data_IF_592228065315
#
_entry.id   IF_592228065315
#
_cell.length_a   1.000
_cell.length_b   1.000
_cell.length_c   1.000
_cell.angle_alpha   90.00
_cell.angle_beta   90.00
_cell.angle_gamma   90.00
#
_symmetry.space_group_name_H-M   'P 1'
#
loop_
_entity.id
_entity.type
_entity.pdbx_description
1 polymer ?
#
# COMPACT_ATOMS: atom_id res chain seq x y z
N UNK A 1 53.90 67.89 -14.61
CA UNK A 1 55.22 66.82 -13.68
C UNK A 1 54.41 65.65 -14.66
N UNK A 2 55.29 65.06 -15.40
CA UNK A 2 55.15 63.97 -16.23
C UNK A 2 56.24 62.84 -16.72
N UNK A 3 56.86 62.03 -16.77
CA UNK A 3 57.73 61.31 -17.52
C UNK A 3 58.74 60.65 -16.35
N UNK A 4 58.90 59.23 -16.66
CA UNK A 4 60.01 59.22 -17.56
C UNK A 4 59.83 57.21 -17.84
N UNK A 5 60.04 56.94 -19.20
CA UNK A 5 59.92 55.56 -19.75
C UNK A 5 61.00 55.01 -19.06
N UNK A 6 60.72 53.64 -19.37
CA UNK A 6 62.28 52.87 -19.83
C UNK A 6 61.75 50.98 -19.97
N UNK A 7 61.80 50.90 -21.31
CA UNK A 7 61.85 49.67 -21.58
C UNK A 7 63.30 49.29 -22.19
N UNK A 8 63.43 47.82 -22.57
CA UNK A 8 63.13 46.89 -22.55
C UNK A 8 64.10 45.25 -22.22
N UNK A 9 63.96 44.24 -21.96
CA UNK A 9 64.51 43.51 -22.31
C UNK A 9 64.03 41.79 -22.41
N UNK A 10 64.18 40.93 -23.64
CA UNK A 10 64.03 39.96 -24.07
C UNK A 10 63.98 38.09 -23.34
N UNK A 11 62.86 37.86 -23.71
CA UNK A 11 62.15 36.48 -24.11
C UNK A 11 63.31 35.37 -23.35
N UNK A 12 62.80 34.41 -22.55
CA UNK A 12 63.17 33.12 -22.80
C UNK A 12 62.19 31.93 -22.76
N UNK A 13 61.78 31.20 -24.40
CA UNK A 13 60.39 30.21 -24.26
C UNK A 13 60.95 29.25 -23.20
N UNK A 14 60.13 28.82 -22.32
CA UNK A 14 59.66 26.92 -22.24
C UNK A 14 58.49 26.75 -21.88
N UNK A 15 58.41 25.40 -23.15
CA UNK A 15 57.73 24.64 -23.40
C UNK A 15 57.04 23.76 -21.99
N UNK A 16 55.87 24.00 -21.74
CA UNK A 16 55.31 22.94 -20.62
C UNK A 16 53.87 22.62 -21.03
N UNK A 17 53.80 21.16 -20.72
CA UNK A 17 52.30 20.47 -21.13
C UNK A 17 51.36 20.96 -20.63
N UNK A 18 50.26 21.73 -21.94
CA UNK A 18 48.68 22.55 -20.83
C UNK A 18 48.13 20.09 -20.99
N UNK A 19 48.54 19.96 -19.36
CA UNK A 19 47.06 18.85 -18.89
C UNK A 19 45.98 19.82 -19.29
N UNK A 20 45.42 19.15 -20.43
CA UNK A 20 43.38 19.85 -20.26
C UNK A 20 43.01 18.49 -19.19
N UNK A 21 42.55 19.37 -18.00
CA UNK A 21 41.65 19.06 -17.14
C UNK A 21 39.90 18.81 -17.68
N UNK A 22 39.71 17.79 -17.68
CA UNK A 22 38.06 17.45 -18.18
C UNK A 22 37.74 16.83 -16.99
N UNK A 23 37.09 18.20 -16.73
CA UNK A 23 35.98 17.99 -15.34
C UNK A 23 35.43 17.27 -16.24
N UNK A 24 34.80 15.68 -16.18
CA UNK A 24 33.43 15.14 -15.91
C UNK A 24 32.76 15.14 -15.16
N UNK A 25 31.93 16.67 -15.31
CA UNK A 25 30.62 16.91 -14.82
C UNK A 25 29.41 15.60 -14.89
N UNK A 26 29.84 14.84 -14.10
CA UNK A 26 28.14 13.79 -14.11
C UNK A 26 27.36 13.93 -13.18
N UNK A 27 26.74 15.20 -14.36
CA UNK A 27 25.40 15.12 -13.93
C UNK A 27 24.87 14.07 -13.94
N UNK A 28 24.18 13.26 -12.52
CA UNK A 28 23.14 12.86 -12.09
C UNK A 28 22.27 13.58 -11.83
N UNK A 29 21.11 13.50 -13.12
CA UNK A 29 20.06 14.12 -13.15
C UNK A 29 18.85 13.63 -11.91
N UNK A 30 18.75 14.45 -11.33
CA UNK A 30 18.04 14.68 -10.27
C UNK A 30 16.60 14.21 -11.01
N UNK A 31 16.06 13.37 -11.16
CA UNK A 31 14.28 13.55 -11.43
C UNK A 31 13.67 14.83 -11.06
N UNK A 32 13.43 15.83 -11.67
CA UNK A 32 12.20 17.05 -11.03
C UNK A 32 11.30 16.02 -10.58
N UNK A 33 11.37 16.20 -8.96
CA UNK A 33 9.84 16.15 -8.59
C UNK A 33 8.64 16.50 -9.52
N UNK A 34 7.90 15.40 -9.88
CA UNK A 34 6.64 15.17 -10.54
C UNK A 34 5.53 14.91 -9.22
N UNK A 35 4.39 15.98 -9.53
CA UNK A 35 3.02 15.65 -8.55
C UNK A 35 2.54 13.78 -8.86
N UNK A 36 2.64 13.55 -9.99
CA UNK A 36 2.34 12.07 -10.24
C UNK A 36 3.12 11.01 -9.67
N UNK A 37 4.42 11.39 -9.19
CA UNK A 37 5.63 10.33 -8.80
C UNK A 37 5.45 10.65 -6.94
N UNK A 38 5.43 12.16 -6.66
CA UNK A 38 5.34 12.91 -5.52
C UNK A 38 4.08 13.23 -4.96
N UNK A 39 3.71 12.76 -3.81
CA UNK A 39 2.43 13.64 -3.51
C UNK A 39 2.01 13.48 -1.84
N UNK A 40 0.84 14.05 -1.34
CA UNK A 40 0.71 13.76 -0.29
C UNK A 40 -0.60 12.46 -0.04
N UNK A 41 -0.60 11.86 0.74
CA UNK A 41 -1.58 11.31 0.79
C UNK A 41 -3.49 11.94 0.50
N UNK A 42 -4.05 11.53 0.13
CA UNK A 42 -5.25 11.95 -0.45
C UNK A 42 -6.45 12.18 0.74
N UNK A 43 -7.83 12.65 0.88
CA UNK A 43 -8.36 13.51 1.60
C UNK A 43 -9.06 12.18 2.38
N UNK A 44 -9.49 12.08 3.64
CA UNK A 44 -10.26 10.84 3.88
C UNK A 44 -11.71 10.91 3.18
N UNK A 45 -12.62 9.67 3.43
CA UNK A 45 -13.88 9.54 3.19
C UNK A 45 -13.75 8.37 2.14
N UNK A 46 -15.12 7.17 1.93
CA UNK A 46 -15.24 6.34 0.92
C UNK A 46 -15.66 6.90 -0.62
N UNK A 47 -14.77 7.26 -1.10
CA UNK A 47 -15.13 8.14 -2.48
C UNK A 47 -15.35 6.75 -3.78
N UNK A 48 -14.23 5.85 -3.18
CA UNK A 48 -14.88 4.19 -3.83
C UNK A 48 -16.26 4.11 -3.60
N UNK A 49 -16.66 3.81 -2.70
CA UNK A 49 -18.09 3.32 -2.28
C UNK A 49 -18.97 4.30 -2.98
N UNK A 50 -18.65 5.55 -3.02
CA UNK A 50 -20.01 6.63 -3.00
C UNK A 50 -19.83 6.39 -4.72
N UNK A 51 -18.86 6.22 -5.16
CA UNK A 51 -18.50 6.43 -7.03
C UNK A 51 -19.62 5.04 -7.28
N UNK A 52 -18.88 4.29 -7.19
CA UNK A 52 -19.38 2.62 -6.80
C UNK A 52 -21.31 2.31 -7.08
N UNK A 53 -21.28 3.01 -6.15
CA UNK A 53 -23.36 3.27 -5.79
C UNK A 53 -23.63 4.18 -6.48
N UNK A 54 -23.45 5.15 -7.00
CA UNK A 54 -23.69 6.45 -7.82
C UNK A 54 -23.70 5.88 -9.52
N UNK A 55 -22.73 4.64 -9.70
CA UNK A 55 -22.39 4.30 -11.57
C UNK A 55 -23.48 3.14 -11.29
N UNK A 56 -23.57 1.93 -10.54
CA UNK A 56 -24.56 1.17 -10.86
C UNK A 56 -25.71 1.48 -10.83
N UNK A 57 -26.20 2.62 -10.18
CA UNK A 57 -27.48 3.44 -9.78
C UNK A 57 -27.99 3.67 -11.51
N UNK A 58 -26.39 4.19 -12.02
CA UNK A 58 -27.07 4.36 -13.48
C UNK A 58 -27.28 3.25 -14.73
N UNK A 59 -26.32 2.23 -14.30
CA UNK A 59 -26.40 0.92 -15.21
C UNK A 59 -27.80 0.40 -15.37
N UNK A 60 -27.81 -0.06 -16.64
CA UNK A 60 -28.89 -0.79 -16.74
C UNK A 60 -28.81 -2.25 -18.03
N UNK A 61 -29.51 -3.30 -18.25
CA UNK A 61 -29.48 -4.59 -18.96
C UNK A 61 -28.67 -4.29 -19.90
N UNK A 62 -28.62 -3.27 -20.71
CA UNK A 62 -28.55 -3.21 -21.98
C UNK A 62 -27.23 -2.05 -22.36
N UNK A 63 -26.74 -1.77 -21.04
CA UNK A 63 -25.69 -0.13 -20.98
C UNK A 63 -24.60 -0.59 -19.81
N UNK A 64 -23.75 -0.52 -19.39
CA UNK A 64 -23.24 -0.51 -18.10
C UNK A 64 -22.26 0.87 -18.22
N UNK A 65 -22.82 1.95 -18.71
CA UNK A 65 -21.73 3.30 -19.15
C UNK A 65 -20.35 3.31 -19.53
N UNK A 66 -19.94 3.98 -20.18
CA UNK A 66 -18.61 4.20 -20.64
C UNK A 66 -17.33 3.53 -19.62
N UNK A 67 -17.45 3.97 -17.93
CA UNK A 67 -16.71 3.25 -17.26
C UNK A 67 -17.26 3.07 -15.86
N UNK A 68 -17.20 2.01 -15.52
CA UNK A 68 -17.93 1.38 -14.67
C UNK A 68 -17.14 0.36 -13.47
N UNK A 69 -17.42 0.20 -11.85
CA UNK A 69 -16.98 -0.77 -11.66
C UNK A 69 -16.85 -2.21 -11.27
N UNK A 70 -17.06 -2.78 -12.74
CA UNK A 70 -17.25 -3.68 -12.43
C UNK A 70 -15.87 -4.21 -14.32
N UNK A 71 -15.33 -3.19 -14.42
CA UNK A 71 -14.20 -3.12 -15.66
C UNK A 71 -13.24 -4.16 -15.25
N UNK A 72 -12.48 -5.01 -16.59
CA UNK A 72 -11.11 -5.22 -16.32
C UNK A 72 -10.35 -4.55 -15.37
N UNK A 73 -9.71 -5.51 -15.21
CA UNK A 73 -8.09 -5.03 -14.27
C UNK A 73 -7.41 -3.15 -15.33
N UNK A 74 -7.55 -4.49 -16.68
CA UNK A 74 -6.53 -3.75 -17.79
C UNK A 74 -6.82 -2.68 -17.84
N UNK A 75 -8.22 -2.08 -17.61
CA UNK A 75 -8.75 -0.65 -17.95
C UNK A 75 -8.67 -0.27 -16.66
N UNK A 76 -8.90 -0.32 -15.49
CA UNK A 76 -8.19 0.06 -14.49
C UNK A 76 -6.83 0.75 -14.50
N UNK A 77 -5.77 -0.15 -14.61
CA UNK A 77 -4.67 0.25 -14.98
C UNK A 77 -4.53 1.16 -16.12
N UNK A 78 -5.45 1.41 -17.32
CA UNK A 78 -5.17 2.14 -18.24
C UNK A 78 -5.45 3.70 -17.95
N UNK A 79 -6.70 3.49 -17.11
CA UNK A 79 -6.82 5.17 -16.26
C UNK A 79 -5.89 5.46 -15.47
N UNK A 80 -5.45 4.70 -14.51
CA UNK A 80 -5.03 5.01 -13.18
C UNK A 80 -3.09 5.52 -13.33
N UNK A 81 -2.65 4.36 -13.96
CA UNK A 81 -1.36 4.41 -14.34
C UNK A 81 -0.49 4.54 -15.78
N UNK A 82 0.42 5.28 -15.96
CA UNK A 82 1.29 6.27 -17.29
C UNK A 82 1.95 5.18 -17.32
N UNK A 83 1.98 4.09 -16.85
CA UNK A 83 2.49 3.15 -18.10
C UNK A 83 1.88 1.75 -16.96
N UNK A 84 0.47 1.11 -17.60
CA UNK A 84 -0.18 0.32 -16.73
C UNK A 84 0.51 -1.22 -17.24
N UNK A 85 1.45 -1.59 -17.53
CA UNK A 85 2.41 -2.68 -17.66
C UNK A 85 3.51 -2.96 -16.69
N UNK A 86 3.62 -1.67 -16.37
CA UNK A 86 4.91 -1.69 -15.40
C UNK A 86 4.24 -1.40 -13.95
N UNK A 87 4.91 -2.73 -13.05
CA UNK A 87 4.66 -2.54 -11.35
C UNK A 87 5.32 -1.47 -10.69
N UNK A 88 6.12 -0.49 -11.31
CA UNK A 88 6.51 0.56 -11.02
C UNK A 88 6.43 1.89 -11.79
N UNK A 89 5.04 1.73 -12.47
CA UNK A 89 4.31 3.04 -13.07
C UNK A 89 3.83 4.23 -11.86
N UNK A 90 4.06 5.24 -12.16
CA UNK A 90 3.34 6.76 -11.40
C UNK A 90 2.26 6.82 -11.93
N UNK A 91 1.41 7.41 -11.19
CA UNK A 91 0.24 7.66 -10.82
C UNK A 91 -0.21 9.02 -12.77
N UNK A 92 -1.34 8.57 -13.45
CA UNK A 92 -1.59 9.08 -14.45
C UNK A 92 -1.73 10.84 -14.25
N UNK A 93 -1.43 11.87 -15.52
CA UNK A 93 -1.40 13.23 -14.54
C UNK A 93 -2.44 13.74 -14.23
N UNK A 94 -3.51 12.86 -15.49
CA UNK A 94 -4.51 13.25 -15.39
C UNK A 94 -5.22 13.80 -13.77
N UNK A 95 -4.59 12.58 -12.84
CA UNK A 95 -5.14 12.52 -11.50
C UNK A 95 -4.58 13.69 -10.74
N UNK A 96 -3.92 14.94 -11.37
CA UNK A 96 -3.44 15.64 -10.41
C UNK A 96 -3.76 17.40 -10.77
N UNK A 97 -4.25 17.25 -11.98
CA UNK A 97 -4.70 18.89 -12.69
C UNK A 97 -5.27 18.41 -13.91
N UNK A 98 -6.65 19.48 -14.09
CA UNK A 98 -7.87 18.71 -14.73
C UNK A 98 -7.32 19.68 -15.69
N UNK A 99 -7.40 19.31 -17.06
CA UNK A 99 -7.11 20.04 -18.53
C UNK A 99 -7.86 21.28 -18.24
N UNK A 100 -7.08 22.51 -18.06
CA UNK A 100 -7.72 23.91 -18.36
C UNK A 100 -8.85 23.55 -19.45
N UNK A 101 -9.77 24.47 -19.04
CA UNK A 101 -10.75 24.48 -20.32
C UNK A 101 -12.14 23.03 -20.45
N UNK A 102 -11.99 22.41 -19.76
CA UNK A 102 -12.51 20.83 -20.27
C UNK A 102 -13.82 21.16 -19.11
N UNK A 103 -15.05 21.30 -19.20
CA UNK A 103 -16.20 21.26 -18.57
C UNK A 103 -15.85 19.92 -17.71
N UNK A 104 -16.06 19.74 -16.31
CA UNK A 104 -16.65 18.58 -15.51
C UNK A 104 -17.84 17.48 -16.25
N UNK A 105 -17.31 16.53 -16.36
CA UNK A 105 -17.77 15.52 -17.17
C UNK A 105 -18.49 14.21 -16.11
N UNK A 106 -19.24 14.56 -15.48
CA UNK A 106 -19.48 13.63 -14.36
C UNK A 106 -20.54 12.48 -14.74
N UNK A 107 -20.13 12.73 -16.20
CA UNK A 107 -20.85 10.99 -16.80
C UNK A 107 -19.50 10.07 -17.13
N UNK A 108 -17.95 10.54 -16.79
CA UNK A 108 -16.65 10.44 -17.36
C UNK A 108 -16.34 10.09 -16.14
N UNK A 109 -15.39 8.98 -15.81
CA UNK A 109 -14.67 8.54 -14.48
C UNK A 109 -13.09 8.94 -15.12
N UNK A 110 -12.17 9.52 -13.98
CA UNK A 110 -12.91 9.73 -12.43
C UNK A 110 -13.52 11.36 -12.48
N UNK A 111 -14.87 11.24 -12.03
CA UNK A 111 -15.72 12.22 -12.19
C UNK A 111 -14.91 13.58 -11.66
N UNK A 112 -14.17 13.78 -11.04
CA UNK A 112 -13.27 14.90 -10.25
C UNK A 112 -11.43 13.85 -10.04
N UNK A 113 -10.79 15.00 -9.92
CA UNK A 113 -9.21 15.03 -9.59
C UNK A 113 -9.32 13.64 -7.97
N UNK A 114 -9.75 14.76 -7.26
CA UNK A 114 -10.18 14.00 -5.43
C UNK A 114 -10.25 12.86 -5.45
N UNK A 115 -11.88 12.43 -6.06
CA UNK A 115 -11.86 10.51 -6.27
C UNK A 115 -10.76 9.64 -7.04
N UNK A 116 -10.56 10.52 -8.03
CA UNK A 116 -9.56 9.58 -8.47
C UNK A 116 -8.56 9.09 -7.84
N UNK A 117 -7.71 10.57 -7.22
CA UNK A 117 -6.56 10.09 -6.35
C UNK A 117 -6.53 8.76 -5.08
N UNK A 118 -8.09 9.29 -4.41
CA UNK A 118 -9.07 8.39 -3.32
C UNK A 118 -8.72 6.51 -3.62
N UNK A 119 -9.68 6.87 -4.48
CA UNK A 119 -9.65 5.57 -5.59
C UNK A 119 -8.38 4.68 -6.06
N UNK A 120 -7.00 5.74 -6.63
CA UNK A 120 -6.05 5.36 -6.83
C UNK A 120 -5.51 4.67 -5.56
N UNK A 121 -5.33 5.18 -4.51
CA UNK A 121 -5.01 4.96 -3.26
C UNK A 121 -5.31 3.59 -2.95
N UNK A 122 -6.74 3.59 -2.78
CA UNK A 122 -7.59 2.47 -2.26
C UNK A 122 -7.36 1.12 -3.16
N UNK A 123 -7.64 1.61 -4.69
CA UNK A 123 -6.65 -0.13 -5.19
C UNK A 123 -5.44 -0.10 -5.55
N UNK A 124 -4.73 0.71 -4.59
CA UNK A 124 -3.38 0.47 -4.55
C UNK A 124 -2.23 0.64 -5.68
N UNK A 125 -3.15 1.93 -6.26
CA UNK A 125 -2.38 1.89 -8.00
C UNK A 125 -0.96 2.89 -7.51
N UNK A 126 -0.96 2.88 -6.08
CA UNK A 126 0.06 3.76 -5.53
C UNK A 126 1.01 3.68 -4.97
N UNK A 127 2.16 4.30 -4.23
CA UNK A 127 3.80 3.81 -3.75
C UNK A 127 3.95 3.93 -2.66
N UNK A 128 4.96 3.95 -2.21
CA UNK A 128 5.28 4.27 -0.50
C UNK A 128 7.37 4.61 -0.56
N UNK A 129 7.02 5.38 -1.32
CA UNK A 129 8.36 6.33 -1.75
C UNK A 129 9.11 7.04 -0.60
N UNK A 130 10.75 7.48 -0.35
CA UNK A 130 10.79 8.32 1.05
C UNK A 130 10.07 9.38 0.28
N UNK A 131 10.29 9.83 1.62
CA UNK A 131 9.81 11.48 2.14
C UNK A 131 8.08 12.29 1.11
N UNK A 132 7.46 11.11 0.76
CA UNK A 132 6.14 11.05 -0.17
C UNK A 132 5.35 11.33 1.11
N UNK A 133 5.20 11.62 2.40
CA UNK A 133 4.00 12.10 3.04
C UNK A 133 4.32 13.07 4.10
N UNK A 134 5.67 14.41 2.99
CA UNK A 134 5.97 15.35 4.06
C UNK A 134 5.25 16.30 2.55
N UNK A 135 4.25 17.35 3.46
CA UNK A 135 4.08 18.66 2.47
C UNK A 135 5.14 19.38 1.93
N UNK A 136 4.63 19.57 0.61
CA UNK A 136 5.72 20.42 0.02
C UNK A 136 5.82 21.64 0.57
N UNK A 137 7.13 21.92 0.77
CA UNK A 137 7.37 23.52 1.76
C UNK A 137 8.41 23.11 3.39
N UNK A 138 7.71 21.73 3.58
CA UNK A 138 8.89 21.51 4.96
C UNK A 138 10.14 20.41 4.16
N UNK A 139 11.40 21.97 4.67
CA UNK A 139 12.87 20.62 4.35
C UNK A 139 12.97 19.76 5.93
N UNK A 140 12.83 18.83 5.37
CA UNK A 140 13.24 17.45 5.77
C UNK A 140 14.20 16.93 6.94
N UNK A 141 14.21 17.08 8.00
CA UNK A 141 15.05 16.26 9.12
C UNK A 141 14.41 15.22 9.13
N UNK A 142 14.91 13.82 7.93
CA UNK A 142 14.48 12.46 8.22
C UNK A 142 14.56 12.01 9.82
N UNK A 143 13.50 12.44 10.67
CA UNK A 143 13.81 11.36 12.32
C UNK A 143 15.10 10.02 11.50
N UNK A 144 16.33 10.36 11.92
CA UNK A 144 17.21 9.13 12.16
C UNK A 144 16.66 8.64 13.52
N UNK A 145 15.67 7.58 12.97
CA UNK A 145 15.28 6.29 13.57
C UNK A 145 16.13 5.51 13.38
N UNK A 146 16.83 4.69 13.92
CA UNK A 146 17.55 3.55 13.61
C UNK A 146 17.54 2.52 13.16
N UNK A 147 16.37 2.78 11.95
CA UNK A 147 16.24 1.62 10.93
C UNK A 147 16.14 2.19 9.40
N UNK A 148 16.48 0.95 8.91
CA UNK A 148 16.89 2.21 7.16
C UNK A 148 15.74 2.58 6.64
N UNK A 149 15.60 3.62 5.58
CA UNK A 149 14.55 4.74 5.53
C UNK A 149 13.56 3.91 4.89
N UNK A 150 13.70 2.95 3.78
CA UNK A 150 12.83 2.08 3.22
C UNK A 150 11.93 1.19 3.88
N UNK A 151 12.25 0.44 4.81
CA UNK A 151 11.23 0.36 6.26
C UNK A 151 10.49 1.29 6.52
N UNK A 152 11.22 2.49 6.82
CA UNK A 152 9.86 3.48 7.32
C UNK A 152 9.28 4.35 6.46
N UNK A 153 9.45 4.24 5.20
CA UNK A 153 8.28 4.85 4.77
C UNK A 153 7.21 3.37 4.37
N UNK A 154 7.31 1.78 4.40
CA UNK A 154 6.19 1.10 4.29
C UNK A 154 5.68 1.25 5.17
N UNK A 155 6.01 1.31 6.46
CA UNK A 155 5.09 1.38 8.09
C UNK A 155 4.81 2.73 7.50
N UNK A 156 4.98 3.83 7.07
CA UNK A 156 4.33 4.62 7.39
C UNK A 156 3.27 4.97 6.21
N UNK A 157 3.30 4.10 4.87
CA UNK A 157 2.08 3.68 4.13
C UNK A 157 1.06 2.95 4.88
N UNK A 158 1.59 1.99 5.32
CA UNK A 158 0.63 0.50 5.71
C UNK A 158 -0.04 1.74 7.30
N UNK A 159 0.53 2.51 8.01
CA UNK A 159 -0.20 3.13 8.84
C UNK A 159 0.22 1.93 9.97
N UNK A 160 0.97 1.82 10.21
CA UNK A 160 1.20 0.40 11.55
C UNK A 160 2.43 1.12 11.91
N UNK A 161 2.10 1.43 13.28
CA UNK A 161 3.25 1.87 14.42
C UNK A 161 4.47 1.10 14.58
N UNK A 162 5.92 1.93 14.45
CA UNK A 162 6.65 0.99 14.93
C UNK A 162 6.80 -0.21 15.70
N UNK A 163 6.27 -0.28 16.93
CA UNK A 163 6.28 -0.20 18.03
C UNK A 163 5.37 -1.79 18.13
N UNK A 164 4.58 -1.57 17.41
CA UNK A 164 4.06 -3.08 16.76
C UNK A 164 4.09 -4.11 15.77
N UNK A 165 5.19 -3.05 14.48
CA UNK A 165 6.24 -3.81 13.85
C UNK A 165 7.12 -4.72 15.02
N UNK A 166 8.20 -4.36 15.97
CA UNK A 166 8.70 -4.06 16.36
C UNK A 166 8.27 -5.21 17.75
N UNK A 167 7.41 -5.16 18.39
CA UNK A 167 6.86 -6.28 19.08
C UNK A 167 6.53 -7.72 18.24
N UNK A 168 5.53 -7.60 17.12
CA UNK A 168 5.15 -8.53 16.33
C UNK A 168 6.34 -9.31 16.09
N UNK A 169 7.51 -8.74 15.71
CA UNK A 169 9.17 -9.27 15.26
C UNK A 169 9.43 -9.68 16.95
N UNK A 170 9.69 -9.06 17.88
CA UNK A 170 10.17 -9.61 19.19
C UNK A 170 9.17 -11.23 19.33
N UNK A 171 8.25 -11.22 19.25
CA UNK A 171 7.38 -12.36 19.27
C UNK A 171 7.28 -13.70 18.93
N UNK A 172 7.47 -13.07 17.31
CA UNK A 172 7.24 -14.31 15.81
C UNK A 172 8.84 -14.85 15.68
N UNK A 173 10.02 -13.72 16.17
CA UNK A 173 11.14 -14.16 15.06
C UNK A 173 11.00 -13.66 13.55
N UNK A 174 11.81 -14.07 12.91
CA UNK A 174 12.00 -13.64 11.43
C UNK A 174 11.71 -14.50 10.76
N UNK A 175 11.72 -15.99 10.91
CA UNK A 175 11.42 -17.28 9.78
C UNK A 175 9.80 -16.90 9.37
N UNK A 176 9.39 -16.07 10.36
CA UNK A 176 7.49 -16.37 9.98
C UNK A 176 7.30 -14.57 9.60
N UNK A 177 7.99 -13.84 8.86
CA UNK A 177 8.27 -12.53 8.52
C UNK A 177 6.42 -12.36 7.19
N UNK A 178 5.82 -13.02 6.72
CA UNK A 178 4.57 -12.86 5.94
C UNK A 178 3.43 -13.25 7.02
N UNK A 179 3.94 -14.11 8.67
CA UNK A 179 2.69 -14.35 9.40
C UNK A 179 2.82 -12.68 9.99
N UNK A 180 4.04 -12.47 10.33
CA UNK A 180 4.34 -11.42 11.41
C UNK A 180 3.94 -9.97 11.15
N UNK A 181 3.78 -10.35 9.79
CA UNK A 181 2.97 -8.90 9.50
C UNK A 181 1.94 -9.06 9.15
N UNK A 182 0.64 -10.01 9.49
CA UNK A 182 -0.09 -9.99 9.89
C UNK A 182 -0.27 -9.72 11.27
N UNK A 183 0.29 -10.05 12.28
CA UNK A 183 -0.06 -10.24 13.46
C UNK A 183 0.24 -8.54 13.81
N UNK A 184 1.22 -8.00 13.80
CA UNK A 184 1.58 -6.64 13.54
C UNK A 184 0.07 -5.20 12.75
N UNK A 185 -0.17 -6.26 11.87
CA UNK A 185 -1.28 -5.25 11.29
C UNK A 185 -2.78 -5.69 12.44
N UNK A 186 -2.72 -6.52 12.88
CA UNK A 186 -3.90 -6.28 13.89
C UNK A 186 -3.60 -6.37 14.78
N UNK A 187 -2.51 -6.11 15.59
CA UNK A 187 -2.18 -4.98 17.12
C UNK A 187 -2.06 -3.70 16.50
N UNK A 188 -2.05 -3.68 15.50
CA UNK A 188 -2.13 -1.82 15.23
C UNK A 188 -4.02 -1.83 15.31
N UNK A 189 -4.74 -2.72 14.49
CA UNK A 189 -5.80 -2.18 14.20
C UNK A 189 -6.53 -2.65 15.46
N UNK A 190 -6.68 -3.30 16.72
CA UNK A 190 -6.98 -3.46 17.71
C UNK A 190 -6.50 -2.69 18.48
N UNK A 191 -5.50 -1.53 18.73
CA UNK A 191 -5.22 -0.79 19.72
C UNK A 191 -5.52 0.32 19.08
N UNK A 192 -6.23 0.22 17.79
CA UNK A 192 -6.86 1.50 17.32
C UNK A 192 -8.70 1.35 17.80
N UNK A 193 -9.47 -0.03 17.71
CA UNK A 193 -10.04 -0.11 18.16
C UNK A 193 -11.04 0.29 19.68
N UNK A 194 -9.50 -0.48 20.31
CA UNK A 194 -9.29 0.12 21.71
C UNK A 194 -9.31 1.87 21.92
N UNK A 195 -8.49 2.85 21.30
CA UNK A 195 -8.50 3.82 21.38
C UNK A 195 -9.55 4.63 20.91
N UNK A 196 -10.48 4.21 19.85
CA UNK A 196 -11.37 4.72 19.40
C UNK A 196 -12.53 4.36 19.86
N UNK A 197 -12.94 3.23 20.56
CA UNK A 197 -14.35 2.52 21.48
C UNK A 197 -13.77 3.36 22.69
N UNK A 198 -15.35 3.70 23.37
CA UNK A 198 -15.79 4.23 23.89
C UNK A 198 -15.64 2.82 25.54
N UNK A 199 -15.30 3.21 26.89
CA UNK A 199 -14.84 2.06 27.77
C UNK A 199 -15.86 0.89 27.65
N UNK A 200 -17.21 1.70 27.79
CA UNK A 200 -18.50 0.99 28.05
C UNK A 200 -19.11 0.20 26.57
N UNK A 201 -18.41 0.93 25.97
CA UNK A 201 -19.45 0.18 24.27
C UNK A 201 -18.06 -1.10 24.22
N UNK A 202 -17.21 -1.12 24.74
CA UNK A 202 -16.30 -2.40 24.31
C UNK A 202 -16.53 -3.85 24.35
N UNK A 203 -16.86 -4.37 25.60
CA UNK A 203 -17.41 -5.10 26.02
C UNK A 203 -18.82 -5.83 24.87
N UNK A 204 -19.50 -4.91 24.41
CA UNK A 204 -20.52 -5.46 23.83
C UNK A 204 -19.99 -5.21 22.15
N UNK A 205 -19.13 -4.57 21.77
CA UNK A 205 -18.05 -4.78 20.31
C UNK A 205 -17.09 -5.30 20.26
N UNK A 206 -17.21 -6.53 21.32
CA UNK A 206 -15.78 -7.41 21.26
C UNK A 206 -14.69 -6.83 21.04
N UNK A 207 -14.47 -5.61 21.49
CA UNK A 207 -13.56 -4.93 21.79
C UNK A 207 -12.63 -5.30 23.08
N UNK A 208 -11.35 -6.18 23.00
CA UNK A 208 -10.33 -6.49 23.97
C UNK A 208 -9.52 -5.76 24.51
N UNK A 209 -9.63 -5.03 25.26
CA UNK A 209 -8.05 -4.14 26.02
C UNK A 209 -6.74 -4.86 26.29
N UNK A 210 -7.97 -5.72 27.35
CA UNK A 210 -6.54 -6.99 27.94
C UNK A 210 -6.07 -7.32 27.34
N UNK A 211 -6.52 -8.32 26.15
CA UNK A 211 -5.86 -8.94 25.29
C UNK A 211 -4.73 -8.05 24.36
N UNK A 212 -4.95 -6.70 24.32
CA UNK A 212 -3.86 -5.80 23.86
C UNK A 212 -2.70 -5.76 25.06
N UNK A 213 -3.71 -5.44 25.89
CA UNK A 213 -2.14 -5.36 27.48
C UNK A 213 -1.55 -6.29 27.50
N UNK A 214 -1.71 -7.55 27.47
CA UNK A 214 -1.12 -8.68 27.66
C UNK A 214 0.08 -9.09 26.13
N UNK A 215 0.04 -8.77 25.06
CA UNK A 215 0.55 -8.63 23.96
C UNK A 215 1.54 -7.25 24.53
N UNK A 216 1.24 -6.42 24.53
CA UNK A 216 1.91 -5.14 25.06
C UNK A 216 3.32 -5.49 25.57
N UNK A 217 2.73 -6.00 26.87
CA UNK A 217 3.84 -7.09 28.54
C UNK A 217 4.04 -7.89 27.81
N UNK A 218 4.37 -8.63 26.60
CA UNK A 218 4.63 -10.14 26.61
C UNK A 218 6.44 -9.39 26.39
N UNK A 219 7.37 -11.11 26.77
CA UNK A 219 8.28 -10.82 26.14
C UNK A 219 8.75 -12.25 25.43
N UNK A 220 8.00 -12.77 25.09
CA UNK A 220 7.71 -13.69 23.73
C UNK A 220 6.01 -14.51 23.84
N UNK A 221 6.47 -14.95 22.51
CA UNK A 221 4.79 -15.52 22.41
C UNK A 221 4.18 -16.72 23.42
N UNK A 222 5.03 -17.61 24.48
CA UNK A 222 5.01 -18.57 25.18
C UNK A 222 3.95 -17.65 26.72
N UNK A 223 4.14 -16.40 26.29
CA UNK A 223 3.94 -15.72 27.49
C UNK A 223 2.26 -15.29 27.04
N UNK A 224 1.97 -15.30 25.62
CA UNK A 224 0.78 -15.33 24.68
C UNK A 224 -0.65 -16.55 25.30
N UNK A 225 -1.42 -16.70 25.82
CA UNK A 225 -3.07 -17.33 25.47
C UNK A 225 -3.16 -17.65 24.19
N UNK A 226 -3.35 -19.03 24.22
CA UNK A 226 -3.77 -19.14 22.52
C UNK A 226 -5.16 -18.50 22.43
N UNK A 227 -6.04 -18.14 23.15
CA UNK A 227 -7.36 -17.41 23.20
C UNK A 227 -7.31 -15.91 22.87
N UNK A 228 -5.79 -15.73 23.01
CA UNK A 228 -5.21 -14.20 22.97
C UNK A 228 -4.76 -14.00 21.30
N UNK A 229 -4.39 -15.20 20.63
CA UNK A 229 -3.74 -15.45 19.70
C UNK A 229 -5.17 -15.55 18.61
N UNK A 230 -5.80 -16.46 19.03
CA UNK A 230 -7.21 -16.59 18.44
C UNK A 230 -8.08 -15.49 18.38
N UNK A 231 -8.19 -14.64 19.16
CA UNK A 231 -8.66 -13.32 19.16
C UNK A 231 -8.36 -12.40 18.22
N UNK A 232 -6.75 -11.92 18.27
CA UNK A 232 -6.65 -11.05 17.35
C UNK A 232 -6.47 -11.34 15.50
N UNK A 233 -6.04 -13.33 15.31
CA UNK A 233 -6.11 -13.62 14.51
C UNK A 233 -7.85 -13.25 13.35
N UNK A 234 -8.97 -12.88 14.81
CA UNK A 234 -10.15 -12.66 14.40
C UNK A 234 -10.79 -11.57 14.16
N UNK A 235 -9.70 -10.59 14.78
CA UNK A 235 -9.80 -9.23 14.60
C UNK A 235 -8.99 -9.27 13.24
N UNK A 236 -8.20 -9.73 12.77
CA UNK A 236 -7.85 -9.57 11.64
C UNK A 236 -8.59 -10.28 10.15
N UNK A 237 -9.60 -10.95 10.79
CA UNK A 237 -10.46 -12.02 9.51
C UNK A 237 -11.85 -10.82 9.95
N UNK A 238 -12.05 -10.10 10.60
CA UNK A 238 -13.11 -9.03 10.61
C UNK A 238 -12.55 -7.89 9.80
N UNK A 239 -11.17 -7.42 9.80
CA UNK A 239 -11.51 -6.05 9.18
C UNK A 239 -10.33 -6.85 7.46
N UNK A 240 -10.24 -7.67 7.43
CA UNK A 240 -9.86 -8.57 5.78
C UNK A 240 -11.37 -8.79 5.34
N UNK A 241 -12.49 -8.88 5.68
CA UNK A 241 -14.01 -9.24 5.47
C UNK A 241 -14.55 -7.97 5.26
N UNK A 242 -14.36 -6.82 6.22
CA UNK A 242 -14.88 -5.54 6.08
C UNK A 242 -13.49 -4.44 5.24
N UNK A 243 -14.21 -4.84 3.53
CA UNK A 243 -13.08 -3.62 2.85
C UNK A 243 -13.49 -2.26 3.05
N UNK A 244 -12.83 -1.79 4.34
CA UNK A 244 -13.26 -0.49 4.91
C UNK A 244 -12.02 0.97 3.83
N UNK A 245 -12.41 1.44 3.20
CA UNK A 245 -11.63 2.29 2.23
C UNK A 245 -12.00 3.64 3.01
N UNK A 246 -10.70 4.37 2.48
CA UNK A 246 -11.03 6.11 3.36
C UNK A 246 -10.97 5.66 4.73
N UNK A 247 -10.91 5.08 5.67
CA UNK A 247 -10.43 5.59 6.94
C UNK A 247 -9.31 6.17 7.20
N UNK A 248 -8.87 7.05 8.10
CA UNK A 248 -7.88 7.62 9.44
C UNK A 248 -6.87 6.19 9.95
N UNK A 249 -5.60 6.52 9.21
CA UNK A 249 -4.66 5.98 10.27
C UNK A 249 -4.48 6.65 11.64
N UNK A 250 -4.16 6.07 12.66
CA UNK A 250 -4.45 6.15 13.90
C UNK A 250 -2.87 6.97 14.29
N UNK A 251 -2.09 7.64 13.35
CA UNK A 251 -1.03 8.57 13.46
C UNK A 251 -0.96 8.70 12.20
N UNK A 252 -0.49 10.22 11.74
CA UNK A 252 0.14 11.06 10.65
C UNK A 252 1.52 11.41 11.79
N UNK A 253 2.82 11.63 10.50
CA UNK A 253 3.90 12.14 11.44
C UNK A 253 3.93 13.24 11.60
N UNK A 254 2.56 14.05 11.21
CA UNK A 254 2.47 15.32 12.24
C UNK A 254 1.19 15.96 12.55
N UNK A 255 0.68 14.67 13.58
CA UNK A 255 -0.81 15.00 14.10
C UNK A 255 -2.32 15.20 13.38
N UNK A 256 -1.62 15.09 11.95
CA UNK A 256 -2.86 14.88 11.04
C UNK A 256 -2.97 13.45 10.61
N UNK A 257 -4.62 13.04 10.86
CA UNK A 257 -4.81 11.87 10.65
C UNK A 257 -4.54 11.60 8.63
N UNK A 258 -4.14 10.52 8.14
CA UNK A 258 -4.21 10.62 7.00
C UNK A 258 -4.71 9.71 6.08
N UNK A 259 -4.88 8.81 4.93
CA UNK A 259 -6.00 7.88 4.72
C UNK A 259 -4.72 6.52 5.04
N UNK A 260 -5.74 5.33 5.66
CA UNK A 260 -5.27 4.51 5.79
C UNK A 260 -4.96 3.69 4.60
N UNK A 261 -4.66 2.23 4.39
CA UNK A 261 -4.83 1.37 2.94
C UNK A 261 -5.75 0.15 3.59
N UNK A 262 -6.22 -0.12 2.78
CA UNK A 262 -6.93 -1.29 2.86
C UNK A 262 -6.12 -2.32 3.53
N UNK A 263 -6.82 -2.72 4.30
CA UNK A 263 -5.85 -4.18 5.13
C UNK A 263 -5.25 -5.12 4.58
N UNK A 264 -5.23 -5.44 3.23
CA UNK A 264 -4.54 -6.10 2.58
C UNK A 264 -3.13 -5.63 2.12
N UNK A 265 -3.35 -4.74 1.77
CA UNK A 265 -2.15 -3.88 1.30
C UNK A 265 -1.37 -3.05 2.68
N UNK A 266 -1.99 -3.18 3.88
CA UNK A 266 -1.16 -2.75 4.83
C UNK A 266 -0.52 -3.85 5.15
N UNK A 267 -1.16 -5.50 4.77
CA UNK A 267 -0.33 -5.94 5.68
C UNK A 267 0.51 -6.49 4.39
N UNK A 268 1.32 -6.37 3.10
CA UNK A 268 1.72 -6.57 1.82
C UNK A 268 2.62 -5.26 2.37
N UNK A 269 2.55 -4.19 2.73
CA UNK A 269 3.81 -3.23 3.20
C UNK A 269 4.45 -3.80 4.44
N UNK A 270 3.95 -4.49 5.45
CA UNK A 270 4.51 -4.45 6.47
C UNK A 270 5.45 -5.55 6.11
N UNK A 271 5.33 -6.51 5.20
CA UNK A 271 5.58 -7.80 5.12
C UNK A 271 7.04 -7.15 4.44
N UNK A 272 6.72 -6.14 3.33
CA UNK A 272 7.49 -5.72 2.84
C UNK A 272 8.74 -5.19 3.85
N UNK A 273 8.66 -4.31 4.38
CA UNK A 273 9.22 -3.98 5.53
C UNK A 273 9.81 -4.63 6.57
N UNK A 274 9.42 -5.81 7.11
CA UNK A 274 10.52 -7.03 6.85
C UNK A 274 10.98 -7.91 6.57
N UNK A 275 10.43 -7.86 5.46
CA UNK A 275 11.90 -8.45 3.66
C UNK A 275 13.26 -7.33 3.82
N UNK A 276 12.68 -6.31 3.66
CA UNK A 276 13.91 -5.08 3.79
C UNK A 276 14.57 -4.74 5.19
N UNK A 277 14.34 -5.26 6.21
CA UNK A 277 14.86 -5.19 7.89
C UNK A 277 16.02 -6.69 7.41
N UNK A 278 15.46 -7.74 6.54
CA UNK A 278 16.14 -9.25 6.93
C UNK A 278 17.69 -9.04 5.85
N UNK A 279 18.61 -9.88 6.89
CA UNK A 279 19.34 -10.35 5.63
C UNK A 279 19.49 -11.52 5.09
N UNK A 280 19.81 -11.27 2.89
CA UNK A 280 20.89 -10.72 3.23
C UNK A 280 20.40 -9.42 2.88
N UNK A 281 21.30 -8.55 2.88
CA UNK A 281 20.74 -6.67 2.27
C UNK A 281 20.33 -6.91 0.98
N UNK A 282 18.99 -6.22 1.15
CA UNK A 282 18.07 -5.69 0.31
C UNK A 282 19.05 -4.77 -0.53
N UNK A 283 19.21 -5.60 -1.77
CA UNK A 283 19.23 -4.51 -2.61
C UNK A 283 18.36 -4.10 -3.91
N UNK A 284 17.11 -4.42 -4.21
CA UNK A 284 16.03 -3.87 -5.47
C UNK A 284 16.23 -2.40 -5.34
N UNK A 285 16.49 -1.78 -4.04
CA UNK A 285 16.08 -0.57 -4.34
C UNK A 285 17.49 0.04 -3.98
N UNK A 286 17.67 1.82 -4.41
CA UNK A 286 18.72 2.24 -3.98
C UNK A 286 18.03 3.44 -2.89
N UNK A 287 18.81 4.11 -2.45
CA UNK A 287 19.31 4.44 -0.78
C UNK A 287 18.12 5.25 -1.15
N UNK A 288 17.69 6.22 -1.89
CA UNK A 288 16.34 7.04 -2.03
C UNK A 288 15.00 6.37 -2.49
N UNK A 289 14.90 5.39 -2.75
CA UNK A 289 13.74 4.15 -2.56
C UNK A 289 13.27 4.55 -4.00
N UNK A 290 14.29 4.58 -4.80
CA UNK A 290 13.86 4.61 -6.43
C UNK A 290 14.20 2.93 -7.18
N UNK A 291 13.55 2.13 -7.45
CA UNK A 291 14.10 1.13 -7.96
C UNK A 291 15.43 1.11 -8.84
N UNK A 292 16.62 -0.17 -8.51
CA UNK A 292 17.92 -0.23 -9.07
C UNK A 292 17.57 -1.22 -10.07
N UNK A 293 17.68 -0.38 -11.51
CA UNK A 293 17.75 -1.23 -12.55
C UNK A 293 18.72 -2.48 -12.96
N UNK A 294 19.56 -2.42 -11.96
CA UNK A 294 20.83 -3.92 -11.65
C UNK A 294 20.21 -4.97 -11.29
N UNK A 295 19.21 -4.67 -10.55
CA UNK A 295 18.91 -5.83 -9.19
C UNK A 295 17.38 -6.07 -8.97
N UNK A 296 16.76 -4.90 -9.61
CA UNK A 296 15.01 -4.96 -9.19
C UNK A 296 14.70 -5.84 -9.86
N UNK A 297 13.51 -6.35 -9.87
CA UNK A 297 12.72 -7.91 -10.20
C UNK A 297 11.75 -6.53 -11.69
N UNK A 298 11.00 -7.19 -12.54
CA UNK A 298 9.45 -6.78 -13.05
C UNK A 298 8.60 -7.46 -12.56
N UNK A 299 8.44 -8.91 -12.02
CA UNK A 299 7.52 -9.85 -11.78
C UNK A 299 7.63 -10.05 -10.17
N UNK A 300 6.43 -9.73 -9.54
CA UNK A 300 6.41 -9.52 -7.96
C UNK A 300 6.36 -11.22 -7.67
N UNK A 301 5.67 -11.89 -8.20
CA UNK A 301 5.39 -13.71 -8.33
C UNK A 301 7.32 -14.52 -8.22
N UNK A 302 7.82 -13.85 -8.40
CA UNK A 302 9.80 -14.03 -8.87
C UNK A 302 10.18 -14.37 -7.69
N UNK A 303 10.14 -14.50 -7.06
CA UNK A 303 11.03 -14.84 -5.18
C UNK A 303 12.34 -14.25 -5.62
N UNK A 304 12.63 -15.19 -6.61
CA UNK A 304 14.20 -15.41 -6.97
C UNK A 304 14.78 -13.86 -6.67
N UNK A 305 14.30 -12.97 -7.63
CA UNK A 305 14.28 -11.77 -7.64
C UNK A 305 13.59 -10.19 -7.28
N UNK A 306 14.24 -9.84 -5.98
CA UNK A 306 13.10 -8.90 -5.63
C UNK A 306 12.65 -7.94 -6.35
N UNK A 307 11.57 -7.20 -6.50
CA UNK A 307 11.20 -6.11 -6.49
C UNK A 307 11.41 -5.09 -5.47
N UNK A 308 11.30 -4.12 -5.69
CA UNK A 308 11.66 -2.25 -5.25
C UNK A 308 10.29 -2.48 -4.70
N UNK A 309 10.13 -2.31 -3.06
CA UNK A 309 8.75 -2.32 -2.48
C UNK A 309 8.39 -0.80 -2.38
N UNK A 310 9.47 0.07 -2.25
CA UNK A 310 9.36 1.70 -2.10
C UNK A 310 8.58 2.08 -3.53
N UNK A 311 9.04 1.43 -4.74
CA UNK A 311 9.01 2.50 -6.00
C UNK A 311 7.68 1.65 -6.56
N UNK A 312 7.53 0.29 -5.93
CA UNK A 312 6.23 -0.46 -6.42
C UNK A 312 5.25 -0.47 -6.23
N UNK A 313 3.70 -0.43 -7.37
CA UNK A 313 2.90 0.29 -6.59
C UNK A 313 2.19 -0.90 -5.22
N UNK A 314 1.51 -0.23 -4.34
CA UNK A 314 0.75 -1.30 -3.22
C UNK A 314 0.43 -2.76 -3.77
N UNK A 315 -0.02 -2.31 -4.93
CA UNK A 315 -0.81 -3.97 -5.47
C UNK A 315 0.48 -5.14 -5.82
N UNK A 316 1.55 -4.55 -6.68
CA UNK A 316 2.13 -5.22 -7.11
C UNK A 316 2.94 -6.01 -5.62
N UNK A 317 3.37 -4.89 -4.83
CA UNK A 317 4.03 -5.31 -3.37
C UNK A 317 2.99 -6.61 -2.54
N UNK A 318 1.61 -6.09 -2.74
CA UNK A 318 0.73 -7.44 -2.29
C UNK A 318 0.56 -8.86 -3.04
N UNK A 319 0.37 -8.28 -4.84
CA UNK A 319 1.43 -9.55 -5.60
C UNK A 319 2.21 -10.06 -5.00
N UNK A 320 3.46 -9.64 -4.56
CA UNK A 320 4.43 -10.39 -4.03
C UNK A 320 4.19 -11.09 -2.67
N UNK A 321 3.99 -10.26 -2.02
CA UNK A 321 3.44 -10.85 -0.52
C UNK A 321 2.59 -12.33 -0.59
N UNK A 322 1.46 -12.35 -1.35
CA UNK A 322 0.90 -13.70 -1.57
C UNK A 322 1.68 -15.23 -2.21
N UNK A 323 2.31 -14.62 -3.06
CA UNK A 323 3.56 -15.68 -3.43
C UNK A 323 4.54 -15.99 -2.20
N UNK A 324 4.73 -14.55 -1.37
CA UNK A 324 6.26 -15.05 -0.45
C UNK A 324 5.27 -15.73 0.71
N UNK A 325 3.82 -15.54 0.73
CA UNK A 325 3.33 -16.14 1.95
C UNK A 325 2.97 -17.53 1.67
N UNK A 326 3.05 -17.80 0.13
CA UNK A 326 2.54 -19.38 -0.27
C UNK A 326 3.79 -19.88 -0.14
N UNK A 327 5.20 -19.54 -0.55
CA UNK A 327 6.33 -19.94 -0.15
C UNK A 327 6.33 -20.29 1.19
N UNK A 328 6.08 -19.54 1.75
CA UNK A 328 6.41 -19.75 4.11
C UNK A 328 5.47 -20.99 4.10
N UNK A 329 4.59 -20.61 3.81
CA UNK A 329 3.32 -21.72 4.29
C UNK A 329 3.32 -22.79 3.60
N UNK A 330 4.52 -23.03 2.34
CA UNK A 330 4.80 -24.58 1.84
C UNK A 330 5.96 -25.25 2.68
N UNK A 331 6.44 -24.53 3.40
CA UNK A 331 7.99 -24.87 4.14
C UNK A 331 6.90 -25.79 5.14
N UNK A 332 7.99 -26.57 5.52
CA UNK A 332 7.23 -27.95 6.60
C UNK A 332 7.81 -27.23 7.97
N UNK A 333 6.84 -27.35 9.23
CA UNK A 333 6.89 -26.16 10.31
C UNK A 333 8.65 -26.74 11.05
N UNK A 334 8.83 -27.49 10.52
CA UNK A 334 10.04 -28.06 11.62
C UNK A 334 11.27 -27.94 10.56
N UNK A 335 11.07 -27.26 9.48
CA UNK A 335 12.48 -26.15 9.14
C UNK A 335 12.88 -25.07 9.86
N UNK A 336 11.96 -24.44 10.15
CA UNK A 336 11.78 -23.42 11.58
C UNK A 336 12.70 -23.51 12.65
N UNK A 337 13.90 -22.52 12.89
CA UNK A 337 14.44 -23.34 14.47
C UNK A 337 13.77 -22.73 15.74
N UNK A 338 12.63 -22.27 15.46
CA UNK A 338 11.75 -21.85 16.58
C UNK A 338 10.33 -22.66 15.94
N UNK A 339 9.83 -24.26 15.90
CA UNK A 339 9.42 -24.70 15.85
C UNK A 339 7.88 -24.66 16.52
N UNK A 340 8.27 -24.68 17.79
CA UNK A 340 7.00 -24.32 18.73
C UNK A 340 6.27 -22.72 18.29
N UNK A 341 6.93 -21.85 18.17
CA UNK A 341 6.43 -20.52 18.05
C UNK A 341 5.88 -20.66 16.51
N UNK A 342 6.69 -21.64 15.45
CA UNK A 342 6.05 -21.09 14.31
C UNK A 342 4.93 -22.77 13.98
N UNK A 343 5.14 -23.32 14.87
CA UNK A 343 3.29 -24.07 14.88
C UNK A 343 2.12 -23.52 15.03
N UNK A 344 2.41 -22.59 16.07
CA UNK A 344 1.55 -22.46 17.18
C UNK A 344 0.76 -20.78 16.52
N UNK A 345 1.68 -20.51 16.09
CA UNK A 345 1.35 -18.95 14.25
C UNK A 345 0.86 -19.58 13.44
N UNK A 346 1.22 -20.66 12.55
CA UNK A 346 0.67 -21.05 11.79
C UNK A 346 -0.91 -21.75 11.67
N UNK A 347 -0.56 -22.83 12.78
CA UNK A 347 -1.91 -23.11 13.16
C UNK A 347 -3.38 -21.92 13.22
N UNK A 348 -2.92 -20.53 14.01
CA UNK A 348 -3.82 -19.33 14.13
C UNK A 348 -3.83 -18.43 12.83
N UNK A 349 -3.09 -18.39 12.09
CA UNK A 349 -2.98 -17.43 10.90
C UNK A 349 -2.85 -18.01 10.07
N UNK A 350 -2.84 -18.74 9.35
CA UNK A 350 -2.46 -20.20 8.04
C UNK A 350 -3.74 -19.65 7.50
N UNK A 351 -5.15 -19.90 7.75
CA UNK A 351 -6.41 -19.44 7.25
C UNK A 351 -6.82 -18.10 7.57
N UNK A 352 -6.30 -17.40 8.70
CA UNK A 352 -5.97 -16.03 7.92
C UNK A 352 -6.68 -15.70 6.86
N UNK A 353 -7.33 -16.49 6.09
CA UNK A 353 -7.67 -15.67 4.22
C UNK A 353 -8.55 -14.57 4.63
N UNK A 354 -7.72 -13.58 3.60
CA UNK A 354 -9.37 -12.50 3.44
C UNK A 354 -10.34 -13.18 2.65
N UNK A 355 -11.86 -13.09 3.11
CA UNK A 355 -13.17 -13.88 2.89
C UNK A 355 -13.69 -13.36 1.75
N UNK A 356 -13.26 -12.70 1.05
CA UNK A 356 -13.30 -12.51 -0.82
C UNK A 356 -12.46 -13.42 -1.31
N UNK A 357 -12.40 -14.78 -0.80
CA UNK A 357 -11.53 -15.74 -1.54
C UNK A 357 -12.44 -16.10 -3.22
N UNK A 358 -13.00 -15.43 -3.35
CA UNK A 358 -13.08 -15.19 -5.38
C UNK A 358 -11.89 -15.06 -5.97
N UNK A 359 -11.43 -14.38 -5.29
CA UNK A 359 -10.13 -13.52 -5.61
C UNK A 359 -8.74 -13.68 -6.50
N UNK A 360 -8.45 -14.95 -6.78
CA UNK A 360 -7.06 -15.50 -6.80
C UNK A 360 -6.61 -16.50 -8.08
N UNK A 361 -7.55 -16.52 -8.79
CA UNK A 361 -7.13 -16.25 -10.49
C UNK A 361 -7.06 -14.87 -10.72
N UNK A 362 -5.21 -15.18 -11.66
CA UNK A 362 -5.07 -13.92 -12.84
C UNK A 362 -6.20 -12.83 -13.15
N UNK A 363 -7.56 -13.75 -13.58
CA UNK A 363 -9.03 -12.93 -13.67
C UNK A 363 -9.84 -12.56 -12.37
N UNK A 364 -9.61 -12.89 -11.45
CA UNK A 364 -10.51 -12.50 -10.35
C UNK A 364 -9.95 -11.15 -9.18
N UNK A 365 -8.69 -10.88 -9.25
CA UNK A 365 -8.30 -9.12 -8.72
C UNK A 365 -9.24 -8.74 -9.65
N UNK A 366 -9.77 -8.91 -10.98
CA UNK A 366 -10.53 -7.72 -12.05
C UNK A 366 -11.76 -7.78 -11.41
N UNK A 367 -11.95 -8.73 -10.98
CA UNK A 367 -13.54 -9.18 -10.83
C UNK A 367 -14.24 -9.22 -8.83
N UNK A 368 -13.13 -9.33 -7.99
CA UNK A 368 -13.64 -9.33 -6.60
C UNK A 368 -13.45 -8.27 -5.88
N UNK A 369 -12.53 -7.39 -7.21
CA UNK A 369 -12.45 -5.74 -6.36
C UNK A 369 -13.75 -4.57 -6.32
N UNK A 370 -14.96 -5.69 -7.58
CA UNK A 370 -15.43 -5.20 -8.40
C UNK A 370 -17.22 -5.65 -7.69
N UNK A 371 -17.27 -6.75 -7.48
CA UNK A 371 -18.26 -7.57 -7.43
C UNK A 371 -18.68 -7.74 -5.69
N UNK A 372 -17.80 -8.40 -4.62
CA UNK A 372 -17.61 -8.23 -3.60
C UNK A 372 -17.74 -7.45 -3.18
N UNK A 373 -16.71 -6.60 -3.20
CA UNK A 373 -16.33 -5.06 -3.08
C UNK A 373 -18.15 -4.45 -2.70
N UNK A 374 -19.08 -4.39 -3.69
CA UNK A 374 -20.11 -4.02 -4.05
C UNK A 374 -20.86 -4.54 -3.38
N UNK A 375 -20.71 -5.29 -3.10
CA UNK A 375 -22.25 -6.52 -2.53
C UNK A 375 -21.87 -6.41 -1.23
N UNK A 376 -20.51 -6.27 -0.33
CA UNK A 376 -20.14 -6.20 0.59
C UNK A 376 -20.58 -4.86 1.21
N UNK A 377 -19.85 -3.73 0.29
CA UNK A 377 -20.41 -2.32 0.59
C UNK A 377 -21.68 -1.71 0.94
N UNK A 378 -22.82 -2.51 -0.21
CA UNK A 378 -23.86 -2.60 0.06
C UNK A 378 -24.92 -3.03 0.88
N UNK A 379 -24.35 -4.33 1.54
CA UNK A 379 -24.49 -4.62 3.18
C UNK A 379 -24.34 -4.56 4.42
N UNK A 380 -23.12 -3.47 4.45
CA UNK A 380 -23.06 -2.69 5.12
C UNK A 380 -23.61 -1.17 5.57
N UNK A 381 -24.16 -0.97 4.09
CA UNK A 381 -24.85 0.46 4.06
C UNK A 381 -26.36 0.26 4.15
N UNK A 382 -26.72 -1.09 4.50
CA UNK A 382 -27.95 -0.85 4.35
C UNK A 382 -28.51 -1.09 5.65
N UNK A 383 -29.62 0.36 6.08
CA UNK A 383 -30.25 0.14 7.06
C UNK A 383 -31.70 -0.61 6.67
N UNK A 384 -31.62 -1.20 7.65
CA UNK A 384 -32.83 -2.74 7.97
C UNK A 384 -34.22 -1.90 7.86
N UNK A 385 -34.55 -1.02 6.57
CA UNK A 385 -36.01 -0.61 6.57
C UNK A 385 -35.88 -0.89 4.94
N UNK A 386 -37.45 -2.05 4.97
CA UNK A 386 -37.34 -2.79 4.01
C UNK A 386 -38.31 -1.94 2.23
N UNK A 387 -37.51 -0.89 2.38
CA UNK A 387 -37.76 -0.22 0.91
C UNK A 387 -36.00 -0.75 0.38
N UNK A 388 -35.23 -0.78 0.42
CA UNK A 388 -33.70 -0.52 0.19
C UNK A 388 -33.67 -2.31 0.02
N UNK A 389 -34.30 -3.15 0.16
CA UNK A 389 -33.79 -4.46 -0.29
C UNK A 389 -34.26 -4.64 -1.37
N UNK A 390 -35.13 -4.45 -2.18
CA UNK A 390 -35.70 -4.38 -3.77
C UNK A 390 -34.74 -3.98 -4.11
N UNK A 391 -34.48 -2.96 -3.91
CA UNK A 391 -33.38 -1.89 -4.73
C UNK A 391 -31.80 -2.79 -4.72
N UNK A 392 -31.40 -3.11 -3.62
CA UNK A 392 -30.22 -4.24 -3.34
C UNK A 392 -30.23 -5.28 -4.31
N UNK A 393 -31.67 -6.28 -3.92
CA UNK A 393 -31.51 -7.32 -4.54
C UNK A 393 -32.03 -7.26 -6.29
N UNK A 394 -32.29 -6.18 -6.65
CA UNK A 394 -31.88 -6.19 -8.31
C UNK A 394 -30.55 -5.57 -8.63
N UNK A 395 -30.03 -4.61 -7.98
CA UNK A 395 -28.58 -3.81 -7.66
C UNK A 395 -27.70 -5.66 -7.74
N UNK A 396 -27.95 -6.31 -6.89
CA UNK A 396 -27.20 -7.72 -6.94
C UNK A 396 -27.33 -8.51 -7.97
N UNK A 397 -28.67 -8.32 -8.17
CA UNK A 397 -28.77 -9.73 -9.35
C UNK A 397 -28.46 -9.21 -10.82
N UNK A 398 -28.59 -8.00 -11.04
CA UNK A 398 -28.01 -6.95 -11.91
C UNK A 398 -26.43 -7.56 -12.23
N UNK A 399 -25.79 -7.07 -11.27
CA UNK A 399 -24.27 -7.02 -11.28
C UNK A 399 -24.33 -8.59 -11.32
N UNK A 400 -24.40 -9.78 -10.62
CA UNK A 400 -24.75 -11.50 -11.41
C UNK A 400 -24.72 -11.71 -12.37
N UNK A 401 -26.01 -10.98 -13.31
CA UNK A 401 -26.28 -11.24 -14.74
C UNK A 401 -25.87 -10.98 -15.64
N UNK A 402 -24.97 -9.54 -15.68
CA UNK A 402 -23.60 -8.99 -16.36
C UNK A 402 -22.30 -9.84 -16.32
N UNK A 403 -22.00 -9.99 -15.51
CA UNK A 403 -20.60 -11.10 -14.76
C UNK A 403 -20.96 -12.67 -15.19
N UNK A 404 -22.09 -13.04 -15.29
CA UNK A 404 -22.76 -14.24 -15.88
C UNK A 404 -22.68 -14.27 -17.61
N UNK A 405 -23.01 -13.27 -18.28
CA UNK A 405 -23.18 -13.10 -19.45
C UNK A 405 -21.73 -13.08 -20.37
N UNK A 406 -20.67 -12.45 -19.57
CA UNK A 406 -19.29 -12.24 -19.87
C UNK A 406 -18.72 -13.39 -19.84
N UNK A 407 -18.83 -14.00 -18.93
CA UNK A 407 -18.44 -16.17 -18.72
C UNK A 407 -18.86 -16.62 -20.04
N UNK A 408 -19.34 -16.57 -20.58
CA UNK A 408 -19.82 -17.67 -22.62
C UNK A 408 -18.55 -16.76 -23.30
N UNK A 409 -18.16 -18.29 -23.71
CA UNK A 409 -16.89 -17.67 -24.75
C UNK A 409 -17.65 -17.47 -25.85
#
# INVERSE_FOLDING_TARGET
>A
MKRHLKAPRRVHRYHGRTIVFLLLASAHAVATPTAERFHAPPSLGDAFQAWTFHSLARMDAHSLGDFHPLQADVAWRSEYLKDPGSIYSDLHPHLFSRIAGEPPRPDVFPADVSSGRKIAWDLGFDKALIGYQVLPGYPQRLPVTAHHPLVSASLEKAGVRRRYFDLAYKLSGTELSMITAEMAVALEVLRHWVDTTPVDDRGMLGVNAHALGRFEAADNLADIPDADLAYLADVLRLELSLWNAGRANAEGSNAVPQRELPTPLRIARVAAAYRTSQPPLYTACLADGQRDPATSGDNPEDLSRPICFTDATDRAVYRWYRAARAHQLAQAPEAFSRFDVAARLIDTFADVRPAWAGAYTNQALDWSNHVEVVEAQMALAGDASGSHDITFYRLVERANLLICRRSLP
#
